data_IF_644027241889
#
_entry.id   IF_644027241889
#
_cell.length_a   1.000
_cell.length_b   1.000
_cell.length_c   1.000
_cell.angle_alpha   90.00
_cell.angle_beta   90.00
_cell.angle_gamma   90.00
#
_symmetry.space_group_name_H-M   'P 1'
#
loop_
_entity.id
_entity.type
_entity.pdbx_description
1 polymer ?
#
# COMPACT_ATOMS: atom_id res chain seq x y z
N UNK A 1 4.09 -5.31 -12.55
CA UNK A 1 3.54 -5.88 -13.54
C UNK A 1 2.59 -4.86 -14.27
N UNK A 2 1.20 -4.25 -13.28
CA UNK A 2 0.49 -3.99 -14.48
C UNK A 2 0.60 -2.81 -15.09
N UNK A 3 1.55 -1.80 -14.68
CA UNK A 3 1.91 -0.46 -15.31
C UNK A 3 2.81 -0.84 -16.28
N UNK A 4 4.00 -2.16 -16.34
CA UNK A 4 4.78 -2.77 -17.60
C UNK A 4 4.32 -2.86 -18.48
N UNK A 5 2.57 -4.17 -18.16
CA UNK A 5 1.87 -4.16 -19.18
C UNK A 5 0.93 -2.92 -20.16
N UNK A 6 0.69 -2.50 -19.21
CA UNK A 6 0.23 -0.87 -19.86
C UNK A 6 1.13 -0.47 -21.31
N UNK A 7 2.47 -0.24 -20.41
CA UNK A 7 3.48 0.32 -21.12
C UNK A 7 4.43 -0.75 -22.25
N UNK A 8 3.46 -1.72 -22.58
CA UNK A 8 3.68 -2.71 -23.81
C UNK A 8 4.81 -3.79 -23.27
N UNK A 9 5.08 -3.71 -21.98
CA UNK A 9 6.33 -4.81 -21.65
C UNK A 9 5.28 -6.22 -21.83
N UNK A 10 6.21 -7.15 -21.95
CA UNK A 10 5.60 -8.13 -22.18
C UNK A 10 6.67 -8.97 -21.46
N UNK A 11 6.62 -11.00 -21.41
CA UNK A 11 7.39 -11.56 -20.62
C UNK A 11 7.97 -11.95 -19.22
N UNK A 12 7.13 -11.17 -18.64
CA UNK A 12 7.42 -10.84 -17.17
C UNK A 12 6.07 -12.39 -16.41
N UNK A 13 6.56 -12.78 -15.64
CA UNK A 13 5.80 -13.68 -14.59
C UNK A 13 5.58 -13.06 -13.24
N UNK A 14 5.19 -12.98 -12.37
CA UNK A 14 5.17 -12.78 -11.13
C UNK A 14 4.46 -13.93 -10.33
N UNK A 15 5.17 -14.59 -9.18
CA UNK A 15 4.66 -15.54 -8.13
C UNK A 15 3.80 -14.85 -6.77
N UNK A 16 2.99 -15.12 -6.06
CA UNK A 16 2.38 -14.99 -4.98
C UNK A 16 3.07 -15.85 -3.75
N UNK A 17 3.83 -15.67 -3.32
CA UNK A 17 4.45 -16.52 -2.45
C UNK A 17 3.23 -17.18 -1.50
N UNK A 18 3.73 -18.10 -0.83
CA UNK A 18 2.63 -18.93 0.21
C UNK A 18 2.59 -18.35 1.69
N UNK A 19 3.23 -17.72 2.03
CA UNK A 19 3.97 -16.88 2.85
C UNK A 19 3.77 -15.12 2.68
N UNK A 20 2.71 -14.25 3.09
CA UNK A 20 3.02 -12.82 2.21
C UNK A 20 2.73 -11.92 3.54
N UNK A 21 2.95 -10.52 3.27
CA UNK A 21 2.66 -9.14 4.10
C UNK A 21 2.00 -8.73 3.18
N UNK A 22 0.74 -7.93 4.20
CA UNK A 22 0.08 -6.81 3.59
C UNK A 22 0.82 -5.79 3.59
N UNK A 23 1.08 -4.81 2.69
CA UNK A 23 1.15 -3.23 2.05
C UNK A 23 0.22 -2.69 1.87
N UNK A 24 0.35 -1.62 3.38
CA UNK A 24 -1.24 -0.60 3.09
C UNK A 24 -0.76 0.32 3.63
N UNK A 25 -0.72 1.41 2.54
CA UNK A 25 -0.15 2.41 2.51
C UNK A 25 -0.51 3.57 3.27
N UNK A 26 -0.21 4.02 4.31
CA UNK A 26 -1.48 5.34 4.66
C UNK A 26 -1.04 6.40 4.14
N UNK A 27 -2.61 7.35 4.75
CA UNK A 27 -2.83 8.79 3.68
C UNK A 27 -3.01 9.57 5.37
N UNK A 28 -2.39 10.05 5.36
CA UNK A 28 -2.44 11.57 6.80
C UNK A 28 -2.49 12.93 5.78
N UNK A 29 -3.63 13.84 6.76
CA UNK A 29 -3.56 15.38 6.57
C UNK A 29 -2.59 15.80 7.49
N UNK A 30 -1.89 16.53 6.91
CA UNK A 30 -1.16 17.62 8.02
C UNK A 30 -1.37 18.90 8.14
N UNK A 31 -1.73 18.48 9.52
CA UNK A 31 -2.56 19.88 10.39
C UNK A 31 -2.05 21.41 10.43
N UNK A 32 -0.77 21.15 10.70
CA UNK A 32 0.09 22.32 10.52
C UNK A 32 0.04 23.18 9.32
N UNK A 33 0.36 22.24 8.01
CA UNK A 33 0.29 23.05 7.05
C UNK A 33 -1.21 23.36 6.35
N UNK A 34 -2.26 22.69 6.59
CA UNK A 34 -3.58 22.75 5.95
C UNK A 34 -4.18 23.93 6.96
N UNK A 35 -3.88 24.40 7.78
CA UNK A 35 -4.16 25.38 8.86
C UNK A 35 -3.23 26.38 8.42
N UNK A 36 -2.27 26.47 8.10
CA UNK A 36 -0.93 27.33 7.76
C UNK A 36 -1.92 27.94 6.26
N UNK A 37 -2.11 27.04 5.56
CA UNK A 37 -2.43 27.24 3.90
C UNK A 37 -3.99 27.53 3.96
N UNK A 38 -5.14 27.35 5.46
CA UNK A 38 -6.29 27.79 5.34
C UNK A 38 -7.19 26.76 4.24
N UNK A 39 -6.38 25.14 4.23
CA UNK A 39 -7.20 24.03 3.05
C UNK A 39 -7.52 23.17 4.06
N UNK A 40 -7.65 22.94 4.93
CA UNK A 40 -8.28 21.68 5.71
C UNK A 40 -9.48 21.24 5.15
N UNK A 41 -10.46 22.03 4.36
CA UNK A 41 -11.32 21.26 3.81
C UNK A 41 -11.24 20.17 2.71
N UNK A 42 -10.88 21.32 2.10
CA UNK A 42 -10.73 20.69 0.46
C UNK A 42 -9.38 19.62 0.80
N UNK A 43 -8.25 19.69 1.63
CA UNK A 43 -7.27 18.33 1.94
C UNK A 43 -7.94 17.24 3.03
N UNK A 44 -8.90 17.36 3.36
CA UNK A 44 -9.64 16.31 4.21
C UNK A 44 -10.84 15.64 3.19
N UNK A 45 -11.56 16.08 2.22
CA UNK A 45 -12.22 16.26 1.47
C UNK A 45 -11.28 15.23 0.36
N UNK A 46 -10.17 15.68 -0.09
CA UNK A 46 -9.40 14.78 -0.59
C UNK A 46 -8.68 13.40 -0.37
N UNK A 47 -8.99 13.49 0.93
CA UNK A 47 -8.04 11.95 1.47
C UNK A 47 -9.20 11.27 2.14
N UNK A 48 -10.46 11.84 2.32
CA UNK A 48 -11.86 10.85 1.85
C UNK A 48 -12.02 10.41 0.62
N UNK A 49 -12.05 11.19 0.05
CA UNK A 49 -12.21 10.81 -1.69
C UNK A 49 -11.62 9.35 -2.09
N UNK A 50 -10.09 9.59 -1.29
CA UNK A 50 -9.64 8.37 -2.23
C UNK A 50 -9.96 6.88 -1.40
N UNK A 51 -11.10 6.44 -0.49
CA UNK A 51 -11.59 5.51 0.19
C UNK A 51 -13.51 5.52 -0.54
N UNK A 52 -13.22 6.16 -1.63
CA UNK A 52 -14.50 5.66 -2.20
C UNK A 52 -14.35 4.67 -3.79
N UNK A 53 -15.62 4.35 -3.77
CA UNK A 53 -15.74 3.44 -4.48
C UNK A 53 -15.10 3.97 -6.16
N UNK A 54 -15.11 5.20 -6.46
CA UNK A 54 -14.60 5.71 -7.22
C UNK A 54 -13.34 5.98 -7.50
N UNK A 55 -12.40 6.44 -6.58
CA UNK A 55 -11.20 6.60 -6.48
C UNK A 55 -10.28 4.87 -6.33
N UNK A 56 -10.77 4.15 -4.92
CA UNK A 56 -10.73 3.07 -5.58
C UNK A 56 -10.49 2.25 -6.35
N UNK A 57 -11.88 2.12 -7.86
CA UNK A 57 -11.30 1.56 -8.96
C UNK A 57 -10.67 2.00 -9.63
N UNK A 58 -9.96 3.00 -9.79
CA UNK A 58 -8.72 4.11 -10.65
C UNK A 58 -7.73 3.24 -10.22
N UNK A 59 -7.30 3.40 -7.87
CA UNK A 59 -6.23 2.43 -7.68
C UNK A 59 -5.90 1.08 -8.71
N UNK A 60 -7.54 0.35 -8.94
CA UNK A 60 -7.47 -0.85 -9.05
C UNK A 60 -7.04 -1.07 -10.51
N UNK A 61 -7.13 -0.10 -11.21
CA UNK A 61 -6.57 0.10 -13.01
C UNK A 61 -4.98 -0.03 -12.41
N UNK A 62 -4.61 0.69 -11.73
CA UNK A 62 -2.63 0.95 -11.94
C UNK A 62 -2.31 -0.32 -11.10
N UNK A 63 -3.00 -1.13 -10.37
CA UNK A 63 -1.94 -1.85 -9.75
C UNK A 63 -2.10 -1.82 -8.46
N UNK A 64 -3.04 -1.29 -7.75
CA UNK A 64 -3.28 -1.33 -5.95
C UNK A 64 -4.31 -2.32 -5.80
N UNK A 65 -4.26 -2.80 -4.61
CA UNK A 65 -6.02 -3.78 -4.16
C UNK A 65 -6.41 -2.49 -3.34
N UNK A 66 -7.84 -3.01 -3.80
CA UNK A 66 -8.55 -2.16 -3.36
C UNK A 66 -9.11 -2.49 -1.95
N UNK A 67 -8.92 -1.42 -1.34
CA UNK A 67 -9.65 -1.65 0.13
C UNK A 67 -10.95 -1.40 0.68
N UNK A 68 -11.90 -1.14 -0.56
CA UNK A 68 -13.10 -0.73 -0.59
C UNK A 68 -13.89 -2.41 -0.98
N UNK A 69 -14.41 -2.95 -0.53
CA UNK A 69 -14.95 -4.75 -0.22
C UNK A 69 -15.62 -4.79 -2.06
N UNK A 70 -16.42 -3.64 -2.46
CA UNK A 70 -17.55 -4.04 -3.40
C UNK A 70 -16.19 -3.92 -4.56
N UNK A 71 -15.30 -2.59 -5.05
CA UNK A 71 -14.56 -2.73 -5.56
C UNK A 71 -13.38 -3.60 -5.61
N UNK A 72 -12.88 -4.46 -4.39
CA UNK A 72 -12.09 -5.86 -4.58
C UNK A 72 -12.80 -6.95 -4.84
N UNK A 73 -14.16 -7.50 -5.08
CA UNK A 73 -14.52 -7.66 -5.51
C UNK A 73 -14.73 -7.87 -7.26
N UNK A 74 -15.36 -6.35 -8.02
CA UNK A 74 -14.72 -6.44 -9.36
C UNK A 74 -13.72 -6.92 -9.66
N UNK A 75 -12.30 -6.58 -9.28
CA UNK A 75 -11.11 -6.36 -9.53
C UNK A 75 -10.54 -7.87 -8.89
N UNK A 76 -11.51 -9.07 -8.65
CA UNK A 76 -10.82 -10.61 -8.12
C UNK A 76 -10.22 -11.41 -8.80
N UNK A 77 -10.53 -10.94 -9.96
CA UNK A 77 -9.52 -11.88 -10.83
C UNK A 77 -8.41 -11.57 -11.41
N UNK A 78 -8.39 -9.77 -11.35
CA UNK A 78 -7.26 -9.46 -11.19
C UNK A 78 -6.09 -9.61 -10.10
N UNK A 79 -6.83 -9.81 -8.88
CA UNK A 79 -5.73 -9.39 -7.60
C UNK A 79 -6.04 -10.95 -6.99
N UNK A 80 -5.59 -12.20 -7.03
CA UNK A 80 -5.87 -13.32 -6.53
C UNK A 80 -5.62 -13.26 -5.30
N UNK A 81 -6.61 -13.31 -4.07
CA UNK A 81 -6.53 -14.07 -2.57
C UNK A 81 -4.94 -14.57 -1.90
N UNK A 82 -4.55 -13.58 -1.83
CA UNK A 82 -3.55 -14.42 -0.70
C UNK A 82 -4.33 -15.14 0.84
N UNK A 83 -3.92 -16.10 1.04
CA UNK A 83 -4.94 -17.24 2.28
C UNK A 83 -3.54 -16.78 3.41
N UNK A 84 -2.17 -16.58 3.14
CA UNK A 84 -1.87 -16.28 4.24
C UNK A 84 -0.77 -15.08 4.50
N UNK A 85 -1.70 -14.14 4.93
CA UNK A 85 -0.86 -12.63 4.95
C UNK A 85 0.12 -12.84 6.57
N UNK A 86 1.31 -12.32 6.53
CA UNK A 86 2.02 -12.47 7.74
C UNK A 86 1.56 -11.06 8.79
N UNK A 87 1.08 -10.93 9.87
CA UNK A 87 0.85 -9.94 10.62
C UNK A 87 2.19 -8.94 11.03
N UNK A 88 2.56 -8.08 10.40
CA UNK A 88 3.64 -7.17 11.35
C UNK A 88 3.57 -7.09 12.44
N UNK A 89 2.62 -6.94 13.47
CA UNK A 89 2.29 -7.27 14.88
C UNK A 89 2.88 -8.15 15.40
N UNK A 90 3.54 -9.28 14.44
CA UNK A 90 3.76 -10.51 15.42
C UNK A 90 5.29 -10.55 15.40
N UNK A 91 5.78 -9.11 15.26
CA UNK A 91 6.97 -8.94 15.24
C UNK A 91 7.46 -7.66 15.82
N UNK A 92 6.90 -6.83 16.28
CA UNK A 92 6.58 -5.86 17.17
C UNK A 92 5.48 -4.59 16.49
N UNK A 93 5.37 -3.01 17.33
CA UNK A 93 5.31 -1.77 16.33
C UNK A 93 6.13 -1.30 14.74
N UNK A 94 5.51 -0.94 14.68
CA UNK A 94 6.55 -0.26 13.26
C UNK A 94 7.62 0.80 13.84
N UNK A 95 7.89 1.08 15.08
CA UNK A 95 8.70 1.80 15.51
C UNK A 95 9.80 0.76 15.82
N UNK A 96 9.45 -0.41 16.40
CA UNK A 96 9.97 -1.02 17.36
C UNK A 96 11.11 -2.06 15.73
N UNK A 97 10.32 -2.08 14.61
CA UNK A 97 10.85 -2.75 13.23
C UNK A 97 11.88 -2.17 12.90
N UNK A 98 11.42 -0.86 12.65
CA UNK A 98 12.15 0.43 12.15
C UNK A 98 13.20 -0.11 13.04
N UNK A 99 13.63 0.67 13.89
CA UNK A 99 14.52 0.28 15.14
C UNK A 99 15.91 -0.88 14.61
N UNK A 100 14.64 -2.16 14.83
CA UNK A 100 15.68 -3.28 14.94
C UNK A 100 15.89 -3.64 13.30
N UNK A 101 15.07 -3.61 12.19
CA UNK A 101 15.95 -3.61 11.22
C UNK A 101 16.32 -2.71 10.27
N UNK A 102 16.06 -1.71 10.20
CA UNK A 102 16.19 -0.78 8.80
C UNK A 102 17.24 0.38 9.65
N UNK A 103 17.70 0.82 10.95
CA UNK A 103 18.01 2.04 11.49
C UNK A 103 19.61 1.93 11.03
N UNK A 104 20.67 2.63 10.73
CA UNK A 104 21.54 2.72 10.90
C UNK A 104 22.76 1.69 11.13
N UNK A 105 23.38 1.02 11.11
CA UNK A 105 23.92 -0.32 11.37
C UNK A 105 23.46 -1.57 12.14
N UNK A 106 21.96 -1.36 11.80
CA UNK A 106 20.95 -2.74 11.98
C UNK A 106 21.08 -3.71 11.54
N UNK A 107 20.14 -5.18 11.59
CA UNK A 107 19.77 -5.82 11.00
C UNK A 107 20.01 -6.12 9.43
N UNK A 108 19.31 -5.12 8.27
CA UNK A 108 19.48 -4.99 7.30
C UNK A 108 20.58 -4.79 6.43
N UNK A 109 21.91 -3.73 7.53
CA UNK A 109 23.06 -3.79 6.99
C UNK A 109 23.69 -4.64 6.93
N UNK A 110 23.95 -5.42 8.39
CA UNK A 110 24.73 -6.36 8.45
C UNK A 110 24.58 -7.28 7.55
N UNK A 111 23.67 -7.82 7.27
CA UNK A 111 23.16 -8.80 5.96
C UNK A 111 23.69 -8.45 4.60
N UNK A 112 23.88 -7.04 4.62
CA UNK A 112 24.64 -6.71 2.93
C UNK A 112 25.62 -6.34 3.39
N UNK A 113 26.36 -6.99 4.22
CA UNK A 113 28.21 -6.82 4.36
C UNK A 113 28.59 -8.31 3.41
#
# INVERSE_FOLDING_TARGET
>A
MILARQKGETGFSYTIPAVNVSIDPPVAVVDKIVDKRKTREVATAFAQFLFTPEAQREFAKVGFRPVNANVAKEFSKQYPKVSNLFPYTAIGSWDAIQKKFFADGAIFDQIQR
#
